data_IF_730040519624
#
_entry.id   IF_730040519624
#
_cell.length_a   1.000
_cell.length_b   1.000
_cell.length_c   1.000
_cell.angle_alpha   90.00
_cell.angle_beta   90.00
_cell.angle_gamma   90.00
#
_symmetry.space_group_name_H-M   'P 1'
#
loop_
_entity.id
_entity.type
_entity.pdbx_description
1 polymer ?
#
# COMPACT_ATOMS: atom_id res chain seq x y z
N UNK A 1 -11.99 -7.22 2.80
CA UNK A 1 -11.04 -6.13 2.62
C UNK A 1 -10.19 -7.28 3.46
N UNK A 2 -8.52 -7.00 3.20
CA UNK A 2 -7.66 -7.86 3.29
C UNK A 2 -6.65 -6.71 3.86
N UNK A 3 -5.71 -6.55 4.91
CA UNK A 3 -4.38 -5.59 5.16
C UNK A 3 -3.26 -5.72 4.32
N UNK A 4 -3.19 -5.01 3.60
CA UNK A 4 -2.18 -4.46 2.87
C UNK A 4 -0.70 -5.16 3.24
N UNK A 5 -0.67 -5.35 4.54
CA UNK A 5 0.73 -5.55 5.17
C UNK A 5 0.51 -7.17 5.59
N UNK A 6 -0.22 -7.62 4.97
CA UNK A 6 -0.85 -9.35 5.30
C UNK A 6 1.00 -9.79 5.29
N UNK A 7 1.43 -9.94 3.83
CA UNK A 7 2.51 -10.51 3.39
C UNK A 7 3.68 -10.19 3.68
N UNK A 8 3.90 -8.30 4.40
CA UNK A 8 4.82 -7.64 4.69
C UNK A 8 5.17 -7.55 6.16
N UNK A 9 4.48 -8.06 6.95
CA UNK A 9 4.22 -7.35 7.98
C UNK A 9 3.02 -9.26 9.12
N UNK A 10 3.13 -10.06 8.69
CA UNK A 10 2.53 -10.93 8.79
C UNK A 10 0.64 -10.19 9.78
N UNK A 11 0.66 -9.46 9.03
CA UNK A 11 -0.74 -8.88 9.71
C UNK A 11 -2.04 -9.50 8.83
N UNK A 12 -2.70 -10.41 10.22
CA UNK A 12 -4.11 -11.38 9.30
C UNK A 12 -4.96 -10.07 9.84
N UNK A 13 -5.30 -9.09 9.97
CA UNK A 13 -6.27 -8.10 9.70
C UNK A 13 -7.34 -8.57 8.76
N UNK A 14 -8.79 -8.58 8.60
CA UNK A 14 -9.98 -8.94 7.89
C UNK A 14 -11.32 -7.99 8.01
N UNK A 15 -11.34 -7.44 6.93
CA UNK A 15 -12.73 -6.49 7.39
C UNK A 15 -13.63 -6.87 6.47
N UNK A 16 -15.23 -6.29 6.91
CA UNK A 16 -16.02 -6.49 6.24
C UNK A 16 -16.03 -5.71 4.87
N UNK A 17 -16.57 -6.09 3.55
CA UNK A 17 -16.83 -4.94 2.62
C UNK A 17 -17.55 -3.54 2.33
N UNK A 18 -18.69 -3.52 3.86
CA UNK A 18 -18.88 -2.44 4.14
C UNK A 18 -18.17 -1.27 5.13
N UNK A 19 -16.77 -1.90 6.07
CA UNK A 19 -16.47 -1.38 6.98
C UNK A 19 -14.99 -0.57 6.21
N UNK A 20 -15.29 0.03 4.92
CA UNK A 20 -14.21 0.78 4.81
C UNK A 20 -13.57 1.72 5.57
N UNK A 21 -13.90 2.46 6.62
CA UNK A 21 -13.61 3.28 7.50
C UNK A 21 -12.33 2.39 8.48
N UNK A 22 -12.78 1.19 9.25
CA UNK A 22 -12.42 0.77 9.79
C UNK A 22 -11.35 -0.04 9.60
N UNK A 23 -11.01 -0.55 7.83
CA UNK A 23 -10.26 -0.82 6.91
C UNK A 23 -8.66 -0.07 6.90
N UNK A 24 -9.60 1.44 6.41
CA UNK A 24 -8.67 2.36 6.30
C UNK A 24 -7.95 2.86 7.72
N UNK A 25 -8.52 3.10 8.57
CA UNK A 25 -8.07 3.35 9.77
C UNK A 25 -7.24 2.57 10.72
N UNK A 26 -7.40 1.01 10.25
CA UNK A 26 -6.18 -0.14 10.72
C UNK A 26 -4.87 -0.51 9.87
N UNK A 27 -4.88 0.63 8.98
CA UNK A 27 -3.57 0.82 8.20
C UNK A 27 -2.91 2.38 8.51
N UNK A 28 -3.75 3.40 9.11
CA UNK A 28 -3.38 4.55 8.85
C UNK A 28 -2.99 4.70 9.94
N UNK A 29 -3.35 3.72 10.96
CA UNK A 29 -3.47 4.29 12.83
C UNK A 29 -2.22 2.57 12.92
N UNK A 30 -2.51 1.79 13.04
CA UNK A 30 -2.22 0.06 13.50
C UNK A 30 -0.60 0.07 12.76
N UNK A 31 -0.57 0.25 11.23
CA UNK A 31 0.70 -0.06 10.78
C UNK A 31 1.71 1.07 10.40
N UNK A 32 0.75 2.24 10.56
CA UNK A 32 1.65 3.79 10.02
C UNK A 32 1.88 4.32 10.90
N UNK A 33 0.88 4.68 11.88
CA UNK A 33 1.02 5.25 13.02
C UNK A 33 0.82 7.23 12.90
N UNK A 34 0.33 7.00 11.84
CA UNK A 34 -0.13 8.72 10.97
C UNK A 34 1.06 8.87 10.23
N UNK A 35 1.88 8.40 10.05
CA UNK A 35 3.12 9.04 9.38
C UNK A 35 3.00 8.32 7.83
N UNK A 36 2.70 8.82 6.68
CA UNK A 36 2.37 8.25 5.67
C UNK A 36 3.39 9.08 4.45
N UNK A 37 3.77 8.04 3.56
CA UNK A 37 4.27 8.18 2.30
C UNK A 37 3.98 9.11 1.26
N UNK A 38 4.56 9.60 0.68
CA UNK A 38 4.51 11.19 -0.01
C UNK A 38 4.23 10.66 -1.53
N UNK A 39 4.59 9.37 -1.74
CA UNK A 39 3.95 9.11 -3.06
C UNK A 39 3.70 7.33 -3.15
N UNK A 40 2.85 7.00 -3.66
CA UNK A 40 1.87 5.72 -3.81
C UNK A 40 1.52 4.87 -4.66
N UNK A 41 1.44 4.26 -5.11
CA UNK A 41 0.59 3.78 -6.25
C UNK A 41 -0.10 2.53 -5.51
N UNK A 42 -1.40 2.29 -6.74
CA UNK A 42 -2.39 1.01 -6.84
C UNK A 42 -1.69 0.10 -6.92
N UNK A 43 -2.47 -1.26 -5.95
CA UNK A 43 -2.09 -2.54 -6.38
C UNK A 43 -2.66 -3.11 -7.03
N UNK A 44 -3.24 -2.79 -8.23
CA UNK A 44 -3.78 -3.37 -9.28
C UNK A 44 -3.69 -3.24 -10.37
N UNK A 45 -3.27 -1.33 -10.67
CA UNK A 45 -3.05 -0.67 -11.93
C UNK A 45 -2.19 0.05 -11.92
N UNK A 46 -1.69 0.37 -13.54
CA UNK A 46 -0.46 1.47 -13.46
C UNK A 46 -0.90 2.54 -14.01
N UNK A 47 -2.20 2.82 -14.26
CA UNK A 47 -2.83 3.94 -14.87
C UNK A 47 -2.75 5.34 -14.13
N UNK A 48 -2.52 4.78 -12.60
CA UNK A 48 -2.93 6.41 -11.37
C UNK A 48 -1.51 6.54 -10.96
N UNK A 49 0.01 5.92 -11.13
CA UNK A 49 1.48 6.34 -11.17
C UNK A 49 1.49 7.49 -10.31
N UNK A 50 1.19 8.69 -11.15
CA UNK A 50 1.51 9.92 -10.02
C UNK A 50 -0.01 10.66 -9.49
N UNK A 51 -0.94 9.79 -9.69
CA UNK A 51 -2.38 10.94 -9.30
C UNK A 51 -1.95 10.70 -7.30
N UNK A 52 -1.22 9.49 -6.95
CA UNK A 52 -1.07 9.43 -5.43
C UNK A 52 0.01 10.25 -4.87
N UNK A 53 0.38 11.30 -5.42
CA UNK A 53 1.76 12.51 -4.85
C UNK A 53 1.30 13.61 -4.68
N UNK A 54 1.86 13.95 -3.35
CA UNK A 54 1.87 15.11 -2.51
C UNK A 54 3.13 16.07 -2.47
N UNK A 55 2.84 17.53 -3.66
CA UNK A 55 3.87 18.64 -3.54
C UNK A 55 5.12 18.58 -2.93
N UNK A 56 6.26 18.35 -3.33
CA UNK A 56 7.00 19.14 -2.03
C UNK A 56 6.62 20.45 -0.96
N UNK A 57 5.75 21.28 -2.03
CA UNK A 57 5.88 22.75 -1.06
C UNK A 57 4.57 22.52 -0.71
N UNK A 58 3.57 21.71 -0.40
CA UNK A 58 2.48 21.51 0.26
C UNK A 58 2.41 22.32 1.45
N UNK A 59 1.18 23.45 1.88
CA UNK A 59 1.33 24.37 3.24
C UNK A 59 0.48 23.34 4.03
N UNK A 60 0.04 22.28 3.79
CA UNK A 60 -0.76 21.51 4.60
C UNK A 60 -0.05 20.00 4.67
N UNK A 61 0.95 19.66 5.06
CA UNK A 61 1.67 18.70 4.78
C UNK A 61 1.17 17.53 4.92
N UNK A 62 0.95 16.99 6.54
CA UNK A 62 0.20 16.06 7.11
C UNK A 62 -1.06 15.73 6.76
N UNK A 63 -2.13 17.02 6.26
CA UNK A 63 -3.45 16.55 6.04
C UNK A 63 -3.57 15.64 4.86
N UNK A 64 -2.21 16.78 3.78
CA UNK A 64 -2.55 16.10 2.44
C UNK A 64 -2.33 14.85 2.65
N UNK A 65 -0.82 14.83 2.61
CA UNK A 65 -0.62 12.95 3.03
C UNK A 65 -1.10 12.06 3.25
N UNK A 66 -2.30 12.87 4.24
CA UNK A 66 -3.79 11.72 4.94
C UNK A 66 -4.29 11.27 3.87
N UNK A 67 -4.46 12.41 3.47
CA UNK A 67 -6.04 12.49 2.00
C UNK A 67 -5.57 11.90 1.11
N UNK A 68 -4.03 12.04 0.32
CA UNK A 68 -3.09 11.30 -0.27
C UNK A 68 -3.33 9.83 -0.47
N UNK A 69 -3.58 9.29 1.17
CA UNK A 69 -3.19 7.74 1.06
C UNK A 69 -4.77 7.24 1.71
N UNK A 70 -6.00 7.96 1.64
CA UNK A 70 -7.10 7.36 2.00
C UNK A 70 -7.62 7.50 0.41
N UNK A 71 -7.01 8.57 -0.04
CA UNK A 71 -7.61 8.57 -1.34
C UNK A 71 -7.03 7.01 -2.59
N UNK A 72 -6.20 6.76 -2.23
CA UNK A 72 -5.34 5.59 -2.72
C UNK A 72 -6.29 4.39 -2.09
N UNK A 73 -6.73 3.86 -0.91
CA UNK A 73 -7.29 3.22 -0.56
C UNK A 73 -8.49 3.12 -0.89
N UNK A 74 -9.61 4.06 -1.19
CA UNK A 74 -10.26 4.38 -1.73
C UNK A 74 -10.68 3.98 -3.21
N UNK A 75 -9.42 3.85 -4.08
CA UNK A 75 -9.45 3.48 -5.19
C UNK A 75 -9.00 2.02 -5.47
N UNK A 76 -8.06 1.43 -4.56
CA UNK A 76 -7.73 -0.03 -4.21
C UNK A 76 -9.41 -0.39 -3.97
N UNK A 77 -10.06 -0.30 -3.13
CA UNK A 77 -11.18 -0.71 -2.84
C UNK A 77 -12.33 -0.49 -3.90
N UNK A 78 -12.18 0.16 -4.95
CA UNK A 78 -12.89 -0.05 -6.40
C UNK A 78 -12.91 -1.34 -6.60
N UNK A 79 -11.58 -1.42 -7.37
CA UNK A 79 -11.30 -2.10 -7.70
C UNK A 79 -11.11 -4.08 -7.03
N UNK A 80 -11.75 -4.10 -6.29
CA UNK A 80 -11.76 -5.02 -5.09
C UNK A 80 -13.47 -5.31 -5.13
N UNK A 81 -14.45 -4.34 -5.56
CA UNK A 81 -15.66 -4.58 -5.61
C UNK A 81 -16.39 -4.26 -6.82
N UNK A 82 -15.58 -3.73 -8.03
CA UNK A 82 -16.05 -3.61 -9.40
C UNK A 82 -15.35 -4.79 -10.19
N UNK A 83 -14.18 -5.00 -10.13
CA UNK A 83 -13.31 -5.46 -10.85
C UNK A 83 -13.17 -7.30 -10.47
N UNK A 84 -13.64 -7.16 -9.03
CA UNK A 84 -13.43 -8.95 -8.32
C UNK A 84 -11.84 -9.03 -8.11
N UNK A 85 -10.80 -8.27 -7.90
CA UNK A 85 -9.94 -8.34 -7.51
C UNK A 85 -9.62 -9.12 -6.55
N UNK A 86 -8.72 -9.56 -6.47
CA UNK A 86 -8.17 -10.71 -4.91
C UNK A 86 -6.74 -10.24 -4.40
N UNK A 87 -6.62 -11.01 -3.37
CA UNK A 87 -5.02 -10.39 -2.65
C UNK A 87 -4.47 -11.33 -3.62
N UNK A 88 -4.43 -12.20 -4.53
CA UNK A 88 -3.43 -12.91 -5.00
C UNK A 88 -2.67 -12.38 -6.43
N UNK A 89 -3.58 -11.01 -6.65
CA UNK A 89 -3.27 -9.79 -7.54
C UNK A 89 -2.82 -8.43 -7.09
N UNK A 90 -2.22 -8.82 -5.81
CA UNK A 90 -1.89 -7.82 -5.14
C UNK A 90 -0.52 -7.15 -5.50
N UNK A 91 -0.06 -6.34 -5.83
CA UNK A 91 1.16 -5.96 -6.68
C UNK A 91 1.83 -5.10 -5.11
N UNK A 92 3.22 -5.19 -5.13
CA UNK A 92 3.63 -4.42 -3.58
C UNK A 92 3.93 -2.70 -4.48
N UNK A 93 3.30 -1.96 -3.50
CA UNK A 93 3.93 -0.46 -3.71
C UNK A 93 5.15 -0.38 -2.90
N UNK A 94 6.38 0.08 -4.15
CA UNK A 94 7.58 0.13 -3.41
C UNK A 94 8.17 1.26 -3.00
N UNK A 95 7.05 2.60 -2.90
CA UNK A 95 7.71 3.40 -1.74
C UNK A 95 6.45 3.48 -1.10
N UNK A 96 5.64 2.35 -0.53
CA UNK A 96 5.13 2.05 0.87
C UNK A 96 6.32 1.25 1.48
N UNK A 97 6.62 0.46 1.00
CA UNK A 97 7.97 -0.58 1.28
C UNK A 97 8.76 0.17 1.82
N UNK A 98 9.84 1.43 0.70
CA UNK A 98 10.29 2.30 1.34
C UNK A 98 10.74 2.85 2.61
N UNK A 99 9.14 3.61 2.50
CA UNK A 99 8.62 4.35 3.89
C UNK A 99 8.55 3.25 4.96
N UNK A 100 8.16 2.57 5.14
CA UNK A 100 8.08 1.18 6.06
C UNK A 100 9.76 1.29 6.83
N UNK A 101 10.71 0.93 6.06
CA UNK A 101 11.88 0.79 6.08
C UNK A 101 12.93 2.05 6.79
N UNK A 102 12.54 3.25 6.23
CA UNK A 102 13.17 4.21 6.40
C UNK A 102 12.15 4.67 7.72
N UNK A 103 11.42 4.46 8.45
CA UNK A 103 10.72 4.69 9.74
C UNK A 103 10.40 4.02 10.95
N UNK A 104 11.19 2.72 10.22
CA UNK A 104 11.77 1.74 11.31
C UNK A 104 10.74 0.61 11.52
N UNK A 105 9.40 0.53 10.58
CA UNK A 105 8.03 0.18 10.63
C UNK A 105 8.84 -1.45 10.28
N UNK A 106 9.27 -1.82 9.51
CA UNK A 106 9.73 -2.73 8.21
C UNK A 106 11.20 -2.93 8.99
N UNK A 107 11.30 -5.03 9.25
CA UNK A 107 13.09 -4.81 9.24
C UNK A 107 13.88 -5.12 8.06
N UNK A 108 14.92 -5.00 7.66
CA UNK A 108 15.80 -5.12 6.29
C UNK A 108 15.63 -6.51 5.80
N UNK A 109 15.44 -8.11 6.54
CA UNK A 109 14.98 -8.93 5.82
C UNK A 109 13.76 -8.83 4.97
N UNK A 110 12.72 -8.04 5.74
CA UNK A 110 11.73 -8.17 5.03
C UNK A 110 11.47 -7.09 4.04
N UNK A 111 11.96 -6.14 4.28
CA UNK A 111 12.51 -4.89 3.21
C UNK A 111 12.88 -5.42 1.80
N UNK A 112 14.11 -6.12 1.74
CA UNK A 112 14.77 -7.45 0.88
C UNK A 112 14.29 -8.06 -0.25
N UNK A 113 13.42 -8.72 1.04
CA UNK A 113 12.59 -10.17 0.37
C UNK A 113 10.88 -8.92 -0.65
N UNK A 114 10.73 -8.01 0.20
CA UNK A 114 9.63 -7.00 -0.44
C UNK A 114 10.10 -6.86 -1.73
N UNK A 115 11.56 -5.85 -1.95
CA UNK A 115 11.96 -5.34 -2.96
C UNK A 115 12.32 -6.24 -4.15
N UNK A 116 12.19 -7.76 -3.58
CA UNK A 116 12.74 -8.37 -5.27
C UNK A 116 11.64 -9.32 -5.65
N UNK A 117 10.50 -8.83 -5.25
CA UNK A 117 9.01 -9.13 -5.81
C UNK A 117 8.97 -8.16 -7.80
N UNK A 118 8.51 -9.74 -8.19
CA UNK A 118 8.68 -10.00 -9.69
C UNK A 118 7.30 -10.41 -10.04
N UNK A 119 6.71 -9.93 -11.01
CA UNK A 119 5.69 -10.58 -11.92
C UNK A 119 6.65 -11.35 -12.86
N UNK A 120 7.85 -11.35 -13.21
CA UNK A 120 8.12 -12.71 -14.48
C UNK A 120 8.26 -14.15 -13.48
N UNK A 121 7.44 -14.56 -14.34
CA UNK A 121 7.60 -16.11 -13.89
C UNK A 121 8.11 -16.81 -13.93
N UNK A 122 9.09 -17.73 -12.20
CA UNK A 122 9.91 -18.48 -12.38
C UNK A 122 10.92 -18.89 -13.56
N UNK A 123 10.13 -19.31 -14.37
CA UNK A 123 10.84 -20.37 -15.19
C UNK A 123 11.51 -18.94 -16.45
N UNK A 124 11.12 -17.67 -15.98
CA UNK A 124 12.13 -16.54 -17.11
C UNK A 124 12.50 -15.64 -16.32
N UNK A 125 13.42 -16.04 -14.97
CA UNK A 125 14.09 -15.26 -13.83
C UNK A 125 15.68 -15.97 -14.25
N UNK A 126 16.74 -14.97 -14.15
CA UNK A 126 17.85 -15.02 -14.68
C UNK A 126 18.12 -15.61 -13.30
N UNK A 127 19.01 -17.12 -13.17
CA UNK A 127 19.89 -17.22 -12.04
C UNK A 127 21.01 -16.32 -11.20
#
# INVERSE_FOLDING_TARGET
LWCEFRGLLDCKATFHLGDDRGWIDHHAVEHLGGEFPRRLVCWFCDDFGDAFSVPTNSKTLDTDLKENFELRMAHVREHILSDDLTLDQMRPDFYMVEHLYRHNLMDGISYKSAMHYTEVPESFRIP
#
